data_IF_264053052907
#
_entry.id   IF_264053052907
#
_cell.length_a   1.000
_cell.length_b   1.000
_cell.length_c   1.000
_cell.angle_alpha   90.00
_cell.angle_beta   90.00
_cell.angle_gamma   90.00
#
_symmetry.space_group_name_H-M   'P 1'
#
loop_
_entity.id
_entity.type
_entity.pdbx_description
1 polymer ?
#
# COMPACT_ATOMS: atom_id res chain seq x y z
N UNK A 1 -2.68 22.54 -18.53
CA UNK A 1 -1.49 23.01 -18.17
C UNK A 1 -2.27 23.64 -16.40
N UNK A 2 -1.99 23.53 -15.85
CA UNK A 2 -1.90 24.36 -14.83
C UNK A 2 -0.41 23.48 -13.48
N UNK A 3 0.72 23.76 -13.52
CA UNK A 3 1.54 23.51 -12.55
C UNK A 3 1.44 24.57 -11.86
N UNK A 4 1.33 24.27 -10.68
CA UNK A 4 1.35 25.00 -9.11
C UNK A 4 2.34 24.68 -8.73
N UNK A 5 3.53 25.20 -8.42
CA UNK A 5 4.38 24.86 -7.38
C UNK A 5 4.29 24.89 -5.65
N UNK A 6 4.39 23.77 -5.17
CA UNK A 6 4.31 24.33 -3.44
C UNK A 6 5.51 24.87 -3.69
N UNK A 7 5.62 25.27 -2.30
CA UNK A 7 6.89 26.52 -1.47
C UNK A 7 7.77 25.90 -1.19
N UNK A 8 9.03 25.39 -1.20
CA UNK A 8 9.86 24.67 -0.17
C UNK A 8 10.79 25.63 0.39
N UNK A 9 10.35 25.53 1.30
CA UNK A 9 11.30 26.05 2.66
C UNK A 9 12.65 25.40 2.60
N UNK A 10 13.55 26.00 2.42
CA UNK A 10 15.19 26.28 2.08
C UNK A 10 15.81 25.92 3.73
N UNK A 11 16.21 24.74 4.39
CA UNK A 11 17.48 24.28 5.02
C UNK A 11 17.79 23.00 5.00
N UNK A 12 19.09 22.88 4.46
CA UNK A 12 19.68 21.43 5.54
C UNK A 12 19.28 20.20 4.29
N UNK A 13 20.41 20.10 3.34
CA UNK A 13 20.72 18.90 3.00
C UNK A 13 20.41 18.83 1.59
N UNK A 14 21.93 18.83 0.91
CA UNK A 14 21.61 18.18 -0.68
C UNK A 14 20.93 17.32 -1.02
N UNK A 15 19.48 17.47 -1.03
CA UNK A 15 18.73 16.82 -2.05
C UNK A 15 19.05 16.62 -3.09
N UNK A 16 18.55 15.26 -3.86
CA UNK A 16 18.44 15.43 -5.51
C UNK A 16 17.26 15.96 -5.51
N UNK A 17 16.99 17.23 -6.28
CA UNK A 17 16.02 18.00 -6.79
C UNK A 17 14.68 17.48 -7.47
N UNK A 18 15.04 15.75 -7.68
CA UNK A 18 14.29 15.22 -8.55
C UNK A 18 13.18 14.29 -7.77
N UNK A 19 13.60 14.21 -6.40
CA UNK A 19 11.93 13.10 -5.77
C UNK A 19 11.67 13.99 -5.00
N UNK A 20 10.61 13.97 -5.12
CA UNK A 20 9.44 14.51 -4.38
C UNK A 20 8.22 13.78 -3.67
N UNK A 21 7.42 14.43 -2.29
CA UNK A 21 6.45 13.95 -1.98
C UNK A 21 5.48 14.84 -2.27
N UNK A 22 4.69 14.10 -2.92
CA UNK A 22 3.30 14.39 -3.64
C UNK A 22 2.24 14.18 -3.55
N UNK A 23 1.72 15.51 -2.42
CA UNK A 23 -0.04 15.63 -1.96
C UNK A 23 -0.88 15.55 -2.86
N UNK A 24 -1.47 14.43 -3.35
CA UNK A 24 -2.35 13.89 -4.15
C UNK A 24 -3.83 14.77 -4.08
N UNK A 25 -3.97 15.50 -4.33
CA UNK A 25 -5.37 16.02 -4.25
C UNK A 25 -6.42 15.40 -5.62
N UNK A 26 -7.75 15.17 -4.88
CA UNK A 26 -8.54 14.50 -6.04
C UNK A 26 -8.51 15.42 -6.88
N UNK A 27 -8.91 15.03 -8.77
CA UNK A 27 -9.32 16.02 -9.48
C UNK A 27 -10.55 16.96 -8.90
N UNK A 28 -10.46 18.37 -9.59
CA UNK A 28 -12.09 18.91 -9.08
C UNK A 28 -13.16 18.61 -10.01
N UNK A 29 -13.40 17.91 -9.03
CA UNK A 29 -15.04 17.32 -9.73
C UNK A 29 -16.13 18.46 -8.92
N UNK A 30 -17.53 18.53 -10.20
CA UNK A 30 -18.21 19.63 -9.05
C UNK A 30 -19.46 18.68 -8.64
N UNK A 31 -19.27 19.26 -6.99
CA UNK A 31 -20.22 18.55 -6.15
C UNK A 31 -21.02 18.23 -6.03
N UNK A 32 -21.57 17.71 -7.21
CA UNK A 32 -23.30 17.20 -7.57
C UNK A 32 -23.12 15.51 -7.77
N UNK A 33 -22.30 14.95 -7.27
CA UNK A 33 -22.20 13.51 -7.59
C UNK A 33 -22.08 12.63 -6.23
N UNK A 34 -23.07 13.10 -5.12
CA UNK A 34 -23.06 12.63 -4.33
C UNK A 34 -23.65 11.18 -4.53
N UNK A 35 -22.99 9.81 -4.15
CA UNK A 35 -24.41 8.71 -4.44
C UNK A 35 -25.59 8.90 -3.98
N UNK A 36 -26.74 8.35 -4.32
CA UNK A 36 -27.99 8.49 -3.65
C UNK A 36 -28.31 8.09 -2.07
N UNK A 37 -27.69 7.51 -1.78
CA UNK A 37 -27.00 6.21 -0.69
C UNK A 37 -27.12 6.71 0.92
N UNK A 38 -26.88 8.00 0.71
CA UNK A 38 -26.75 9.11 2.06
C UNK A 38 -25.63 8.77 2.59
N UNK A 39 -24.57 7.86 2.56
CA UNK A 39 -23.18 7.36 3.36
C UNK A 39 -22.54 8.69 3.41
N UNK A 40 -22.32 9.02 5.12
CA UNK A 40 -20.86 10.01 5.05
C UNK A 40 -20.05 9.51 4.90
N UNK A 41 -18.89 10.59 4.21
CA UNK A 41 -17.64 10.29 3.71
C UNK A 41 -16.67 9.68 5.14
N UNK A 42 -15.97 9.08 5.26
CA UNK A 42 -15.18 8.69 6.65
C UNK A 42 -15.02 9.93 7.24
N UNK A 43 -15.42 10.60 8.52
CA UNK A 43 -15.16 11.67 9.10
C UNK A 43 -14.42 11.53 10.48
N UNK A 44 -13.12 12.06 11.05
CA UNK A 44 -12.71 11.94 12.09
C UNK A 44 -13.63 10.80 12.73
N UNK A 45 -14.88 11.13 13.11
CA UNK A 45 -15.82 10.01 14.22
C UNK A 45 -16.50 9.02 13.38
N UNK A 46 -15.61 8.46 12.32
CA UNK A 46 -16.16 7.14 11.72
C UNK A 46 -14.37 6.38 12.11
N UNK A 47 -13.43 7.04 12.41
CA UNK A 47 -11.96 6.42 12.36
C UNK A 47 -12.45 5.96 13.81
N UNK A 48 -12.36 4.66 14.29
CA UNK A 48 -12.36 4.20 15.65
C UNK A 48 -11.73 4.99 16.09
N UNK A 49 -11.72 5.13 17.63
CA UNK A 49 -10.77 5.66 18.45
C UNK A 49 -9.49 4.70 18.65
N UNK A 50 -8.70 5.14 18.11
CA UNK A 50 -7.16 4.16 17.99
C UNK A 50 -7.65 2.90 18.06
N UNK A 51 -7.63 2.62 17.06
CA UNK A 51 -7.89 1.16 16.86
C UNK A 51 -7.32 -0.11 17.55
N UNK A 52 -8.66 -1.05 18.09
CA UNK A 52 -8.50 -1.48 19.27
C UNK A 52 -7.39 -2.60 17.93
N UNK A 53 -6.26 -2.76 18.51
CA UNK A 53 -5.37 -4.08 17.90
C UNK A 53 -5.94 -4.64 17.22
N UNK A 54 -6.41 -5.03 15.69
CA UNK A 54 -6.26 -6.33 15.53
C UNK A 54 -6.26 -7.62 15.81
N UNK A 55 -6.97 -7.93 17.04
CA UNK A 55 -7.09 -9.18 17.61
C UNK A 55 -7.28 -10.21 15.84
N UNK A 56 -5.89 -9.91 15.40
CA UNK A 56 -5.46 -11.20 14.28
C UNK A 56 -5.57 -12.12 15.89
N UNK A 57 -5.70 -13.67 15.95
CA UNK A 57 -5.77 -14.38 16.34
C UNK A 57 -4.36 -14.93 16.33
N UNK A 58 -3.65 -14.94 16.87
CA UNK A 58 -2.52 -15.13 17.24
C UNK A 58 -2.08 -16.14 15.57
N UNK A 59 -1.14 -15.67 14.25
CA UNK A 59 -1.51 -16.52 13.30
C UNK A 59 -1.22 -18.02 13.54
N UNK A 60 -2.27 -18.88 13.52
CA UNK A 60 -2.01 -20.00 13.07
C UNK A 60 -2.03 -20.48 12.04
N UNK A 61 -0.21 -20.27 11.55
CA UNK A 61 -0.16 -20.15 10.39
C UNK A 61 0.29 -21.34 10.02
N UNK A 62 -0.47 -22.26 9.54
CA UNK A 62 -0.62 -23.61 9.00
C UNK A 62 0.65 -23.69 8.74
N UNK A 63 1.86 -24.44 8.68
CA UNK A 63 2.59 -25.15 8.16
C UNK A 63 2.55 -25.92 6.83
N UNK A 64 2.83 -24.39 6.18
CA UNK A 64 2.70 -24.84 4.53
C UNK A 64 1.70 -23.91 4.04
N UNK A 65 1.76 -22.81 3.70
CA UNK A 65 0.50 -22.54 2.89
C UNK A 65 0.24 -23.23 1.54
N UNK A 66 -0.48 -24.08 1.32
CA UNK A 66 -0.39 -24.72 -0.29
C UNK A 66 -0.34 -23.50 -1.28
N UNK A 67 0.90 -23.24 -1.88
CA UNK A 67 0.93 -22.34 -2.69
C UNK A 67 0.24 -23.02 -3.97
N UNK A 68 -0.46 -22.35 -4.78
CA UNK A 68 -1.47 -22.87 -5.76
C UNK A 68 -0.46 -23.44 -6.54
N UNK A 69 -0.94 -25.03 -7.27
CA UNK A 69 0.18 -25.82 -7.47
C UNK A 69 0.85 -24.74 -8.94
N UNK A 70 0.51 -23.97 -9.26
CA UNK A 70 1.25 -23.91 -10.61
C UNK A 70 2.03 -22.65 -9.85
N UNK A 71 2.09 -22.20 -8.91
CA UNK A 71 3.79 -21.94 -7.91
C UNK A 71 4.40 -22.65 -7.58
N UNK A 72 3.42 -23.84 -7.37
CA UNK A 72 4.45 -24.83 -6.54
C UNK A 72 5.36 -25.68 -7.25
N UNK A 73 5.30 -25.95 -8.68
CA UNK A 73 6.15 -26.60 -9.34
C UNK A 73 7.50 -26.11 -10.07
N UNK A 74 8.30 -24.59 -8.98
CA UNK A 74 9.06 -24.24 -9.34
C UNK A 74 9.92 -23.96 -7.96
N UNK A 75 9.41 -23.77 -7.27
CA UNK A 75 10.02 -23.47 -5.77
C UNK A 75 9.63 -23.91 -5.00
N UNK A 76 10.85 -24.68 -4.38
CA UNK A 76 10.96 -25.52 -3.06
C UNK A 76 10.47 -24.67 -1.33
N UNK A 77 10.52 -23.14 -1.72
CA UNK A 77 10.45 -22.25 -0.57
C UNK A 77 10.31 -20.94 -1.37
N UNK A 78 8.80 -20.39 -0.65
CA UNK A 78 8.71 -18.97 -1.44
C UNK A 78 9.86 -18.21 -0.41
N UNK A 79 9.92 -17.18 -0.97
CA UNK A 79 10.82 -15.88 -0.39
C UNK A 79 9.88 -15.07 -0.01
N UNK A 80 10.41 -14.56 1.22
CA UNK A 80 8.85 -13.95 2.55
C UNK A 80 9.36 -12.51 1.93
N UNK A 81 8.61 -11.39 2.08
CA UNK A 81 8.79 -10.38 1.81
C UNK A 81 7.33 -9.23 2.46
N UNK A 82 7.79 -8.20 3.16
CA UNK A 82 6.91 -8.15 4.03
C UNK A 82 6.81 -6.40 3.24
N UNK A 83 5.29 -5.65 2.96
CA UNK A 83 5.28 -4.05 3.28
C UNK A 83 4.42 -3.68 3.93
N UNK A 84 4.74 -2.17 4.04
CA UNK A 84 4.06 -1.55 4.90
C UNK A 84 2.67 -0.95 4.49
N UNK A 85 1.83 -0.72 5.17
CA UNK A 85 0.79 0.13 4.72
C UNK A 85 1.15 1.36 5.52
N UNK A 86 1.49 1.76 5.52
CA UNK A 86 1.61 3.04 5.66
C UNK A 86 0.64 3.95 6.01
N UNK A 87 -0.37 4.05 7.16
CA UNK A 87 -1.04 5.39 7.12
C UNK A 87 -0.78 6.10 8.30
N UNK A 88 -0.98 7.67 7.59
CA UNK A 88 -1.01 8.85 8.17
C UNK A 88 -1.69 10.41 7.86
N UNK A 89 -1.82 10.45 8.64
CA UNK A 89 -2.45 12.19 8.50
C UNK A 89 -2.56 12.44 7.24
N UNK A 90 -3.54 12.74 6.38
CA UNK A 90 -3.96 13.65 5.32
C UNK A 90 -3.34 15.03 5.35
N UNK A 91 -3.60 15.51 4.22
CA UNK A 91 -3.14 17.03 4.29
C UNK A 91 -4.76 18.10 5.13
N UNK A 92 -5.38 17.42 4.83
CA UNK A 92 -6.91 18.08 5.51
C UNK A 92 -6.87 16.97 6.84
N UNK A 93 -7.26 18.17 7.81
CA UNK A 93 -7.45 17.64 9.14
C UNK A 93 -8.46 16.61 9.40
N UNK A 94 -8.37 15.24 9.88
CA UNK A 94 -9.23 14.45 10.21
C UNK A 94 -9.50 13.64 9.16
N UNK A 95 -9.09 13.68 7.74
CA UNK A 95 -8.83 12.61 7.11
C UNK A 95 -7.46 11.60 7.11
N UNK A 96 -7.31 10.41 6.50
CA UNK A 96 -6.68 9.35 6.77
C UNK A 96 -6.16 9.22 5.03
N UNK A 97 -4.66 9.24 5.31
CA UNK A 97 -3.84 8.91 4.00
C UNK A 97 -3.19 7.53 4.14
N UNK A 98 -2.87 6.87 2.74
CA UNK A 98 -1.78 5.77 3.11
C UNK A 98 -0.15 6.26 2.25
N UNK A 99 0.63 5.79 2.57
CA UNK A 99 1.48 5.99 1.23
C UNK A 99 1.92 5.05 0.46
N UNK A 100 2.10 5.52 -0.69
CA UNK A 100 2.69 4.83 -1.72
C UNK A 100 3.92 5.40 -2.76
N UNK A 101 4.81 4.51 -3.29
CA UNK A 101 5.71 4.71 -3.83
C UNK A 101 5.89 4.50 -4.97
N UNK A 102 6.91 5.38 -6.10
CA UNK A 102 6.74 5.15 -7.59
C UNK A 102 8.56 4.38 -7.21
N UNK A 103 8.77 3.79 -7.88
CA UNK A 103 10.18 2.88 -8.02
C UNK A 103 10.78 3.81 -8.99
N UNK A 104 12.08 3.70 -8.23
CA UNK A 104 13.06 4.18 -9.50
C UNK A 104 12.96 3.63 -10.69
N UNK A 105 13.18 3.71 -11.99
CA UNK A 105 13.03 3.42 -13.44
C UNK A 105 14.64 2.15 -13.80
N UNK A 106 15.47 3.17 -12.74
CA UNK A 106 17.03 2.33 -12.77
C UNK A 106 17.20 1.20 -12.16
N UNK A 107 16.05 0.64 -11.12
CA UNK A 107 16.61 -0.59 -10.66
C UNK A 107 16.35 -1.34 -11.43
N UNK A 108 16.76 -2.94 -11.61
CA UNK A 108 17.11 -3.80 -12.66
C UNK A 108 15.50 -4.79 -12.24
N UNK A 109 14.97 -4.82 -11.05
CA UNK A 109 13.70 -5.73 -11.23
C UNK A 109 12.47 -4.50 -10.99
N UNK A 110 11.12 -4.35 -11.36
CA UNK A 110 10.18 -3.71 -10.74
C UNK A 110 10.71 -1.90 -11.38
N UNK A 111 11.54 -1.46 -11.93
CA UNK A 111 11.82 -0.37 -12.13
C UNK A 111 10.56 0.42 -12.55
N UNK A 112 10.25 1.43 -12.06
CA UNK A 112 9.32 2.34 -12.84
C UNK A 112 7.41 2.22 -12.11
N UNK A 113 7.55 0.96 -11.40
CA UNK A 113 6.17 -0.10 -10.90
C UNK A 113 6.11 1.15 -9.66
N UNK A 114 4.78 1.33 -8.93
CA UNK A 114 3.74 1.34 -8.06
C UNK A 114 4.26 0.35 -7.48
N UNK A 115 4.52 0.39 -5.83
CA UNK A 115 4.38 -0.09 -4.60
C UNK A 115 4.19 0.63 -3.40
N UNK A 116 3.87 -0.49 -2.37
CA UNK A 116 4.07 -0.08 -0.99
C UNK A 116 5.26 0.05 -0.92
N UNK A 117 6.33 0.63 0.28
CA UNK A 117 7.38 0.46 0.77
C UNK A 117 7.29 -0.84 1.20
N UNK A 118 8.88 -1.66 1.00
CA UNK A 118 9.25 -2.39 1.66
C UNK A 118 9.83 -3.62 0.34
N UNK A 119 10.58 -4.77 1.36
CA UNK A 119 11.36 -5.69 0.76
C UNK A 119 11.20 -7.47 1.68
N UNK A 120 12.67 -7.91 0.78
CA UNK A 120 12.77 -8.67 1.70
C UNK A 120 13.29 -9.29 2.88
N UNK A 121 12.46 -10.61 3.79
CA UNK A 121 12.91 -10.25 4.98
C UNK A 121 14.40 -10.90 5.05
N UNK A 122 15.18 -10.23 5.77
CA UNK A 122 16.04 -10.42 6.24
C UNK A 122 16.70 -11.88 7.15
N UNK A 123 17.56 -12.25 6.95
CA UNK A 123 17.80 -13.45 8.50
C UNK A 123 17.95 -13.16 9.77
N UNK A 124 17.08 -13.62 10.24
CA UNK A 124 16.79 -13.27 11.83
C UNK A 124 15.50 -12.21 12.08
N UNK A 125 14.86 -11.64 10.96
CA UNK A 125 14.07 -10.40 10.96
C UNK A 125 12.63 -11.02 11.47
N UNK A 126 11.84 -10.36 12.20
CA UNK A 126 10.17 -10.34 11.53
C UNK A 126 9.82 -10.09 10.47
N UNK A 127 8.51 -10.35 10.11
CA UNK A 127 7.85 -9.64 8.80
C UNK A 127 7.49 -8.07 9.35
N UNK A 128 7.50 -7.98 10.45
CA UNK A 128 7.16 -6.46 11.11
C UNK A 128 8.66 -5.72 11.24
N UNK A 129 9.33 -6.48 11.75
CA UNK A 129 10.67 -5.44 11.69
C UNK A 129 11.11 -5.10 10.05
N UNK A 130 11.10 -6.38 9.30
CA UNK A 130 11.51 -5.85 7.85
C UNK A 130 10.39 -4.29 7.38
N UNK A 131 9.18 -4.72 7.79
CA UNK A 131 7.99 -3.79 6.64
C UNK A 131 8.72 -2.43 7.68
N UNK A 132 9.09 -2.01 9.00
CA UNK A 132 9.27 -0.51 9.11
C UNK A 132 10.83 -0.79 8.96
N UNK A 133 11.85 -1.35 8.94
CA UNK A 133 12.90 -0.86 8.12
C UNK A 133 13.01 -0.65 6.44
N UNK A 134 12.10 -1.36 6.08
CA UNK A 134 12.04 -0.89 4.85
C UNK A 134 11.11 0.61 4.52
N UNK A 135 10.57 0.61 5.21
CA UNK A 135 9.88 1.91 5.51
C UNK A 135 10.48 3.14 6.10
N UNK A 136 11.09 2.78 6.69
CA UNK A 136 12.39 3.77 7.02
C UNK A 136 13.70 4.55 6.14
N UNK A 137 14.27 2.99 5.48
CA UNK A 137 14.98 2.91 4.00
C UNK A 137 14.60 3.63 2.96
N UNK A 138 13.39 3.33 2.47
CA UNK A 138 12.71 3.96 1.71
C UNK A 138 11.83 5.57 1.45
N UNK A 139 12.09 5.61 2.56
CA UNK A 139 10.85 7.30 3.08
C UNK A 139 11.77 8.28 4.05
N UNK A 140 12.73 7.17 4.93
CA UNK A 140 12.90 7.66 5.88
C UNK A 140 11.90 8.04 6.99
N UNK A 141 10.64 7.37 7.32
CA UNK A 141 10.31 7.48 8.30
C UNK A 141 10.19 6.24 9.17
N UNK A 142 10.08 7.08 10.27
CA UNK A 142 10.77 6.30 11.70
C UNK A 142 9.36 5.71 12.03
N UNK A 143 9.50 4.32 12.57
CA UNK A 143 8.21 4.01 13.28
C UNK A 143 8.49 2.87 14.49
N UNK A 144 7.80 2.67 15.23
CA UNK A 144 7.96 1.09 16.42
C UNK A 144 7.18 0.10 16.16
N UNK A 145 7.11 -0.65 17.02
CA UNK A 145 6.09 -2.04 17.12
C UNK A 145 5.07 -1.44 17.16
N UNK A 146 4.67 -0.25 18.44
CA UNK A 146 3.91 0.03 18.62
C UNK A 146 2.94 1.13 17.92
N UNK A 147 3.29 1.34 16.53
CA UNK A 147 2.87 1.60 15.51
C UNK A 147 2.18 0.77 14.92
N UNK A 148 2.14 -0.33 15.03
CA UNK A 148 1.88 -1.48 14.13
C UNK A 148 0.43 -1.99 14.63
N UNK A 149 -0.65 -1.65 13.58
CA UNK A 149 -2.24 -1.87 13.86
C UNK A 149 -2.59 -3.68 13.87
N UNK A 150 -1.37 -3.96 12.83
CA UNK A 150 -2.03 -5.88 12.54
C UNK A 150 -0.94 -6.07 11.14
N UNK A 151 -1.65 -7.49 10.69
CA UNK A 151 -1.01 -7.59 9.65
C UNK A 151 -2.70 -7.94 8.88
N UNK A 152 -2.51 -8.19 7.47
CA UNK A 152 -3.26 -8.88 6.39
C UNK A 152 -2.94 -10.28 6.21
N UNK A 153 -3.64 -10.50 5.16
CA UNK A 153 -3.31 -12.17 4.87
C UNK A 153 -2.05 -11.95 3.87
N UNK A 154 -1.41 -12.98 3.74
CA UNK A 154 -0.33 -13.02 2.73
C UNK A 154 -0.55 -13.26 1.63
N UNK A 155 -0.04 -12.50 0.32
CA UNK A 155 -0.28 -12.35 -0.85
C UNK A 155 0.79 -13.17 -1.66
N UNK A 156 0.46 -14.20 -2.35
CA UNK A 156 1.36 -15.14 -3.16
C UNK A 156 1.43 -14.55 -4.84
N UNK A 157 3.21 -14.28 -5.15
CA UNK A 157 3.66 -13.41 -6.42
C UNK A 157 3.80 -15.01 -7.62
N UNK A 158 3.87 -14.16 -8.15
CA UNK A 158 3.98 -14.87 -9.69
C UNK A 158 5.46 -15.40 -10.03
N UNK A 159 6.52 -14.46 -9.16
CA UNK A 159 8.05 -14.18 -9.11
C UNK A 159 8.46 -15.24 -7.70
N UNK A 160 7.33 -15.61 -7.04
CA UNK A 160 7.75 -16.57 -5.72
C UNK A 160 8.00 -15.54 -4.97
N UNK A 161 7.33 -14.59 -4.44
CA UNK A 161 7.15 -13.94 -3.15
C UNK A 161 6.13 -14.32 -2.51
N UNK A 162 6.33 -14.77 -1.51
CA UNK A 162 5.07 -14.35 -0.65
C UNK A 162 5.20 -12.89 0.30
N UNK A 163 4.09 -12.34 -0.14
CA UNK A 163 4.17 -10.94 0.45
C UNK A 163 3.66 -10.56 1.72
N UNK A 164 3.83 -10.34 3.03
CA UNK A 164 3.50 -10.27 4.40
C UNK A 164 2.82 -8.56 4.68
N UNK A 165 1.70 -8.38 4.27
CA UNK A 165 1.26 -6.65 4.64
C UNK A 165 1.27 -6.16 6.25
N UNK A 166 2.00 -5.34 6.66
CA UNK A 166 1.97 -4.50 7.83
C UNK A 166 1.49 -3.21 8.08
N UNK A 167 -0.02 -3.06 8.54
CA UNK A 167 -0.35 -1.75 8.71
C UNK A 167 0.02 -1.33 9.96
N UNK A 168 0.42 -0.08 9.53
CA UNK A 168 1.36 0.81 10.57
C UNK A 168 0.64 2.31 10.56
N UNK A 169 0.06 2.34 11.74
CA UNK A 169 -0.52 3.89 11.51
C UNK A 169 0.58 4.58 12.87
N UNK A 170 0.84 6.10 11.77
CA UNK A 170 2.02 6.91 12.26
C UNK A 170 0.28 8.45 12.18
N UNK A 171 0.63 8.75 13.75
CA UNK A 171 -0.34 9.43 14.50
C UNK A 171 0.15 10.83 14.62
N UNK A 172 1.39 11.34 13.96
CA UNK A 172 1.88 12.50 14.07
C UNK A 172 2.12 12.89 12.12
N UNK A 173 1.81 14.05 12.14
CA UNK A 173 2.60 14.49 10.59
C UNK A 173 3.66 13.94 10.14
N UNK A 174 4.38 12.88 9.86
CA UNK A 174 5.54 12.08 9.87
C UNK A 174 5.99 12.72 8.08
N UNK A 175 7.47 13.41 8.54
CA UNK A 175 8.27 13.70 7.17
C UNK A 175 8.40 12.49 6.67
N UNK A 176 8.09 12.96 5.55
CA UNK A 176 8.45 11.49 4.47
C UNK A 176 9.83 11.97 3.38
N UNK A 177 10.91 11.44 3.70
CA UNK A 177 12.05 11.76 3.15
C UNK A 177 12.52 10.54 2.09
N UNK A 178 12.05 10.30 0.78
CA UNK A 178 12.40 9.62 -0.36
C UNK A 178 13.53 9.00 -0.74
N UNK A 179 14.30 7.38 -0.87
CA UNK A 179 15.75 7.85 -0.61
C UNK A 179 15.70 7.39 -2.53
N UNK A 180 16.54 8.72 -3.16
CA UNK A 180 16.25 8.93 -4.35
C UNK A 180 17.02 7.74 -5.57
N UNK A 181 17.74 6.62 -4.38
CA UNK A 181 17.90 5.04 -4.96
C UNK A 181 16.93 4.54 -5.29
N UNK A 182 15.87 3.98 -4.42
CA UNK A 182 15.21 3.30 -4.81
C UNK A 182 13.71 3.44 -5.34
N UNK A 183 13.31 5.36 -4.83
CA UNK A 183 11.95 5.65 -4.76
C UNK A 183 12.17 7.19 -5.69
N UNK A 184 11.62 6.86 -7.04
CA UNK A 184 11.46 7.95 -7.83
C UNK A 184 10.40 9.20 -6.90
N UNK A 185 9.22 8.49 -6.56
CA UNK A 185 8.64 10.09 -5.94
C UNK A 185 7.61 9.03 -4.55
N UNK A 186 7.10 9.58 -3.94
CA UNK A 186 6.11 9.27 -2.85
C UNK A 186 5.38 9.97 -2.83
N UNK A 187 3.84 9.54 -2.94
CA UNK A 187 2.66 10.12 -3.11
C UNK A 187 1.47 9.86 -1.00
N UNK A 188 1.56 10.49 -1.09
CA UNK A 188 0.14 10.78 0.33
C UNK A 188 -1.25 10.84 -0.53
N UNK A 189 -2.00 9.25 -0.51
CA UNK A 189 -2.99 9.08 -1.33
C UNK A 189 -4.25 8.95 -0.21
N UNK A 190 -5.66 9.61 0.02
CA UNK A 190 -6.57 10.06 0.88
C UNK A 190 -7.05 8.30 0.54
N UNK A 191 -7.15 7.87 1.66
CA UNK A 191 -7.64 6.84 2.20
C UNK A 191 -9.37 6.55 1.52
N UNK A 192 -9.81 7.65 1.58
CA UNK A 192 -11.23 7.94 0.92
C UNK A 192 -11.07 7.56 -0.78
N UNK A 193 -9.68 7.92 -1.18
CA UNK A 193 -10.12 7.40 -2.56
C UNK A 193 -10.05 5.66 -3.36
N UNK A 194 -9.79 4.85 -1.91
CA UNK A 194 -10.15 3.60 -2.22
C UNK A 194 -11.69 3.29 -2.56
N UNK A 195 -12.36 4.07 -1.88
CA UNK A 195 -13.96 3.88 -2.03
C UNK A 195 -14.67 4.35 -3.39
N UNK A 196 -13.53 4.74 -4.47
CA UNK A 196 -13.99 5.10 -5.60
C UNK A 196 -15.27 4.61 -5.85
N UNK A 197 -16.17 4.96 -6.90
CA UNK A 197 -17.31 3.76 -7.74
C UNK A 197 -16.64 3.28 -8.86
N UNK A 198 -15.43 3.51 -9.06
CA UNK A 198 -14.35 2.92 -10.39
C UNK A 198 -13.33 1.95 -9.93
N UNK A 199 -13.24 1.60 -8.83
CA UNK A 199 -12.78 0.96 -7.46
C UNK A 199 -13.36 -0.09 -6.49
N UNK A 200 -12.70 -1.27 -6.88
CA UNK A 200 -11.45 -1.85 -8.17
C UNK A 200 -12.59 -2.31 -9.18
N UNK A 201 -11.38 -2.31 -10.57
CA UNK A 201 -11.51 -2.78 -11.21
C UNK A 201 -10.89 -4.65 -11.40
N UNK A 202 -12.10 -5.35 -11.60
CA UNK A 202 -11.91 -6.83 -11.57
C UNK A 202 -11.90 -7.18 -12.65
N UNK A 203 -10.58 -7.69 -13.98
CA UNK A 203 -10.93 -7.78 -15.10
C UNK A 203 -10.37 -9.31 -15.26
N UNK A 204 -11.38 -10.47 -15.54
CA UNK A 204 -10.89 -12.10 -16.15
C UNK A 204 -9.73 -11.50 -17.59
N UNK A 205 -8.66 -12.45 -17.49
CA UNK A 205 -7.29 -12.76 -18.43
C UNK A 205 -7.74 -14.58 -19.23
N UNK A 206 -7.16 -14.28 -20.12
CA UNK A 206 -7.08 -15.67 -21.34
C UNK A 206 -6.18 -16.55 -20.38
N UNK A 207 -5.43 -15.85 -19.77
CA UNK A 207 -4.01 -16.68 -19.40
C UNK A 207 -4.36 -17.50 -17.88
N UNK A 208 -5.93 -17.02 -17.58
CA UNK A 208 -6.22 -17.94 -15.81
C UNK A 208 -7.47 -17.29 -15.67
N UNK A 209 -8.36 -18.53 -14.95
CA UNK A 209 -9.52 -18.71 -14.54
C UNK A 209 -9.47 -17.48 -13.46
N UNK A 210 -8.65 -16.95 -12.93
CA UNK A 210 -8.35 -16.12 -12.07
C UNK A 210 -8.22 -14.93 -12.07
N UNK A 211 -9.21 -14.24 -12.08
CA UNK A 211 -9.33 -12.55 -12.21
C UNK A 211 -7.76 -11.82 -11.64
N UNK A 212 -7.44 -10.27 -12.81
CA UNK A 212 -7.10 -9.27 -11.92
C UNK A 212 -7.70 -8.67 -11.42
N UNK A 213 -6.80 -7.81 -10.39
CA UNK A 213 -7.64 -6.74 -9.77
C UNK A 213 -6.46 -5.21 -10.03
N UNK A 214 -7.31 -4.37 -10.28
CA UNK A 214 -6.73 -3.05 -10.48
C UNK A 214 -7.21 -2.08 -9.71
N UNK A 215 -6.33 -1.28 -8.90
CA UNK A 215 -6.56 0.25 -8.64
C UNK A 215 -6.64 1.34 -9.36
N UNK A 216 -8.05 1.72 -9.51
CA UNK A 216 -7.93 3.17 -10.50
C UNK A 216 -7.49 4.37 -8.91
N UNK A 217 -6.31 4.89 -8.76
CA UNK A 217 -6.12 5.97 -7.92
C UNK A 217 -5.91 7.13 -8.50
N UNK A 218 -5.69 8.47 -7.98
CA UNK A 218 -5.59 9.36 -8.65
C UNK A 218 -4.19 9.85 -9.72
N UNK A 219 -3.28 9.26 -9.02
CA UNK A 219 -1.44 9.19 -10.24
C UNK A 219 -1.45 8.36 -10.88
N UNK A 220 -2.02 6.97 -11.11
CA UNK A 220 -2.29 6.08 -11.77
C UNK A 220 -3.12 4.87 -11.30
N UNK A 221 -3.11 3.84 -12.42
CA UNK A 221 -3.89 2.45 -11.95
C UNK A 221 -2.95 1.46 -11.32
N UNK A 222 -3.02 1.20 -10.43
CA UNK A 222 -2.18 0.36 -9.60
C UNK A 222 -2.69 -1.72 -9.72
N UNK A 223 -1.61 -2.24 -9.89
CA UNK A 223 -2.36 -3.77 -9.81
C UNK A 223 -1.47 -4.21 -9.24
N UNK A 224 -2.26 -5.59 -8.84
CA UNK A 224 -1.72 -6.63 -8.26
C UNK A 224 -0.15 -7.10 -8.39
N UNK A 225 0.43 -7.30 -7.00
CA UNK A 225 -0.08 -6.98 -5.83
C UNK A 225 -0.55 -6.12 -5.10
N UNK A 226 0.18 -5.05 -5.05
CA UNK A 226 -0.24 -3.43 -4.38
C UNK A 226 -1.54 -3.16 -4.45
N UNK A 227 -2.30 -3.46 -5.54
CA UNK A 227 -3.50 -3.45 -5.56
C UNK A 227 -4.50 -4.45 -4.47
N UNK A 228 -3.80 -5.33 -4.38
CA UNK A 228 -4.41 -6.55 -3.65
C UNK A 228 -4.77 -6.24 -2.39
N UNK A 229 -3.77 -5.98 -2.13
CA UNK A 229 -3.38 -5.60 -0.27
C UNK A 229 -3.89 -4.24 -0.25
N UNK A 230 -3.84 -3.38 -1.12
CA UNK A 230 -5.02 -2.16 -0.72
C UNK A 230 -6.22 -2.51 -0.70
N UNK A 231 -6.54 -2.83 -1.57
CA UNK A 231 -8.09 -3.50 -1.65
C UNK A 231 -8.32 -4.32 -0.25
N UNK A 232 -7.74 -5.52 0.45
CA UNK A 232 -7.97 -6.22 1.74
C UNK A 232 -7.67 -5.01 2.65
N UNK A 233 -6.81 -3.99 2.65
CA UNK A 233 -6.70 -2.73 3.41
C UNK A 233 -8.10 -1.99 3.60
N UNK A 234 -8.70 -1.79 2.64
CA UNK A 234 -9.48 -0.89 2.49
C UNK A 234 -11.14 -2.01 2.93
N UNK A 235 -11.32 -2.99 2.85
CA UNK A 235 -12.37 -4.01 3.02
C UNK A 235 -11.75 -4.49 4.62
N UNK A 236 -11.01 -4.98 5.34
CA UNK A 236 -11.04 -5.10 6.23
C UNK A 236 -10.50 -4.39 7.50
N UNK A 237 -9.36 -3.40 7.32
CA UNK A 237 -9.53 -2.40 8.37
C UNK A 237 -10.00 -0.76 8.05
N UNK A 238 -10.37 -0.47 6.91
CA UNK A 238 -11.54 0.43 7.12
C UNK A 238 -12.96 0.32 6.94
N UNK A 239 -13.24 -0.83 6.05
CA UNK A 239 -14.82 -1.09 6.20
C UNK A 239 -15.29 -2.11 7.10
N UNK A 240 -14.61 -3.04 7.67
CA UNK A 240 -14.69 -3.97 9.20
C UNK A 240 -15.43 -5.46 8.11
N UNK A 241 -14.98 -5.54 6.77
CA UNK A 241 -15.36 -7.06 6.25
C UNK A 241 -13.92 -8.20 6.11
N UNK A 242 -14.74 -8.95 6.30
CA UNK A 242 -14.05 -10.41 5.98
C UNK A 242 -13.71 -10.90 4.51
N UNK A 243 -12.75 -10.37 3.90
CA UNK A 243 -12.22 -10.63 2.46
C UNK A 243 -10.76 -10.91 2.51
N UNK A 244 -10.98 -11.94 1.45
CA UNK A 244 -9.99 -12.46 1.20
C UNK A 244 -9.31 -12.21 -0.28
N UNK A 245 -7.66 -11.89 -0.34
CA UNK A 245 -7.22 -11.51 -1.40
C UNK A 245 -6.34 -12.96 -2.77
N UNK A 246 -6.35 -13.58 -2.89
CA UNK A 246 -5.26 -14.78 -2.73
C UNK A 246 -5.90 -15.58 -3.75
N UNK A 247 -7.12 -14.87 -4.50
CA UNK A 247 -7.48 -15.66 -5.73
C UNK A 247 -7.80 -14.92 -6.44
N UNK A 248 -7.23 -13.20 -6.24
CA UNK A 248 -6.75 -12.62 -7.53
C UNK A 248 -5.21 -13.00 -8.04
N UNK A 249 -5.30 -12.89 -9.74
CA UNK A 249 -3.58 -12.90 -10.58
C UNK A 249 -2.97 -11.53 -10.40
N UNK A 250 -1.74 -12.45 -10.98
CA UNK A 250 -1.30 -10.75 -11.15
C UNK A 250 -1.01 -10.77 -13.07
N UNK A 251 -0.90 -9.31 -13.28
CA UNK A 251 -0.98 -9.42 -14.82
C UNK A 251 0.43 -9.88 -15.19
N UNK A 252 0.54 -10.16 -16.51
CA UNK A 252 1.72 -11.44 -16.80
C UNK A 252 3.16 -10.45 -17.09
N UNK A 253 2.98 -8.95 -16.60
CA UNK A 253 3.88 -7.83 -17.13
C UNK A 253 4.37 -7.03 -15.79
N UNK A 254 3.52 -8.25 -14.89
CA UNK A 254 3.98 -7.59 -13.22
C UNK A 254 5.16 -8.22 -12.37
#
# INVERSE_FOLDING_TARGET
EFTRAASVSPEHGSLDPHVAVVDVEPPDRPLDDRPADGRPGVLEEDLPPRPVRLETGEPDRPPGFPLHPQFAEHLDVPVLAAVAVAVVEADVPGEAAFLLTKRTPRLRAHGGQWALPGGRVDAGETIEQTALREMHEELGVLASTDDILGTLDDYPTRSGYLIAPVVVWLSDRVQVIPNPQEVAAAYRIKCSELFRPDSPEIVPIPESDRPIIRLPLPVATVNAPTAAVLYQFREVALAGRDTRVEHFEQPVFA
#
